data_IF_052789044521
#
_entry.id   IF_052789044521
#
_cell.length_a   1.000
_cell.length_b   1.000
_cell.length_c   1.000
_cell.angle_alpha   90.00
_cell.angle_beta   90.00
_cell.angle_gamma   90.00
#
_symmetry.space_group_name_H-M   'P 1'
#
loop_
_entity.id
_entity.type
_entity.pdbx_description
1 polymer ?
#
# COMPACT_ATOMS: atom_id res chain seq x y z
N UNK A 1 2.37 -46.78 54.80
CA UNK A 1 2.57 -48.23 54.90
C UNK A 1 2.63 -48.38 52.96
N UNK A 2 3.97 -48.92 52.53
CA UNK A 2 4.14 -49.87 51.97
C UNK A 2 4.03 -49.85 50.41
N UNK A 3 4.69 -50.13 49.36
CA UNK A 3 5.80 -50.41 48.87
C UNK A 3 6.09 -50.40 47.72
N UNK A 4 7.64 -49.97 47.56
CA UNK A 4 8.68 -50.63 46.92
C UNK A 4 8.31 -51.44 45.88
N UNK A 5 8.56 -51.34 44.02
CA UNK A 5 8.92 -52.54 44.06
C UNK A 5 10.06 -51.67 42.51
N UNK A 6 11.01 -52.14 42.28
CA UNK A 6 12.17 -52.09 41.78
C UNK A 6 12.12 -53.26 40.58
N UNK A 7 12.13 -52.93 39.15
CA UNK A 7 13.28 -54.13 38.81
C UNK A 7 13.94 -53.41 37.05
N UNK A 8 14.85 -52.98 37.18
CA UNK A 8 15.83 -54.05 36.50
C UNK A 8 15.65 -54.35 35.33
N UNK A 9 16.59 -54.08 34.61
CA UNK A 9 17.64 -53.72 33.58
C UNK A 9 17.29 -55.18 32.72
N UNK A 10 17.25 -55.27 31.23
CA UNK A 10 17.96 -56.17 30.21
C UNK A 10 18.31 -54.91 29.31
N UNK A 11 19.84 -55.13 28.93
CA UNK A 11 20.80 -54.82 27.67
C UNK A 11 20.47 -55.78 25.97
N UNK A 12 20.38 -55.01 25.21
CA UNK A 12 20.57 -55.87 23.88
C UNK A 12 21.01 -54.80 23.09
N UNK A 13 22.43 -55.10 23.12
CA UNK A 13 23.11 -54.67 21.78
C UNK A 13 22.70 -54.90 20.26
N UNK A 14 22.17 -54.01 19.99
CA UNK A 14 22.11 -54.74 18.55
C UNK A 14 22.76 -53.77 17.30
N UNK A 15 24.22 -54.36 16.79
CA UNK A 15 25.05 -53.20 15.60
C UNK A 15 24.04 -53.72 14.60
N UNK A 16 23.86 -51.89 13.82
CA UNK A 16 23.42 -52.04 12.84
C UNK A 16 24.35 -51.15 12.05
N UNK A 17 25.42 -52.00 10.86
CA UNK A 17 26.14 -51.39 10.24
C UNK A 17 24.89 -50.90 8.88
N UNK A 18 25.64 -49.57 8.79
CA UNK A 18 24.97 -48.92 7.97
C UNK A 18 25.91 -48.67 7.01
N UNK A 19 25.59 -48.69 5.95
CA UNK A 19 26.44 -48.86 4.44
C UNK A 19 26.53 -47.35 4.34
N UNK A 20 27.39 -46.29 3.75
CA UNK A 20 27.24 -45.84 3.28
C UNK A 20 27.07 -45.27 2.01
N UNK A 21 26.29 -45.45 1.05
CA UNK A 21 26.33 -45.06 -0.08
C UNK A 21 26.44 -43.32 -0.24
N UNK A 22 27.62 -43.11 -0.35
CA UNK A 22 28.34 -41.70 -1.13
C UNK A 22 27.20 -41.46 -2.44
N UNK A 23 26.29 -40.94 -2.46
CA UNK A 23 25.40 -40.00 -3.34
C UNK A 23 26.41 -38.65 -3.88
N UNK A 24 27.49 -39.10 -5.01
CA UNK A 24 27.72 -37.47 -5.57
C UNK A 24 27.00 -36.93 -6.21
N UNK A 25 26.39 -35.78 -5.67
CA UNK A 25 26.35 -34.54 -6.38
C UNK A 25 26.45 -33.82 -6.98
N UNK A 26 26.33 -33.20 -8.19
CA UNK A 26 27.08 -32.13 -8.93
C UNK A 26 27.12 -31.22 -8.03
N UNK A 27 27.70 -30.22 -7.85
CA UNK A 27 27.91 -29.18 -7.54
C UNK A 27 27.60 -28.18 -8.70
N UNK A 28 26.14 -27.63 -8.41
CA UNK A 28 25.62 -26.37 -9.16
C UNK A 28 25.60 -25.08 -7.92
N UNK A 29 26.87 -24.58 -9.00
CA UNK A 29 27.35 -23.22 -8.48
C UNK A 29 26.41 -22.30 -9.11
N UNK A 30 25.34 -22.47 -7.69
CA UNK A 30 24.19 -20.81 -7.35
C UNK A 30 25.24 -19.59 -7.09
N UNK A 31 25.34 -18.60 -7.82
CA UNK A 31 25.38 -17.41 -7.64
C UNK A 31 24.66 -16.49 -6.10
N UNK A 32 25.59 -16.76 -5.45
CA UNK A 32 24.88 -16.01 -4.02
C UNK A 32 24.42 -14.71 -4.44
N UNK A 33 23.63 -13.76 -4.78
CA UNK A 33 22.63 -13.19 -4.67
C UNK A 33 22.31 -12.72 -3.23
N UNK A 34 23.13 -11.85 -2.87
CA UNK A 34 22.88 -11.72 -1.30
C UNK A 34 21.58 -11.12 -0.84
N UNK A 35 20.82 -12.12 -0.51
CA UNK A 35 19.36 -11.94 -0.02
C UNK A 35 19.20 -11.04 1.20
N UNK A 36 19.00 -9.39 1.16
CA UNK A 36 19.18 -8.56 2.31
C UNK A 36 17.80 -8.94 2.65
N UNK A 37 17.48 -9.47 4.08
CA UNK A 37 16.26 -9.44 4.83
C UNK A 37 16.16 -7.84 5.03
N UNK A 38 15.30 -7.58 4.63
CA UNK A 38 14.64 -6.49 4.85
C UNK A 38 13.25 -6.14 4.58
N UNK A 39 12.60 -6.21 5.48
CA UNK A 39 11.01 -5.55 5.79
C UNK A 39 10.15 -5.43 4.53
N UNK A 40 9.25 -5.89 4.50
CA UNK A 40 8.05 -6.38 3.85
C UNK A 40 7.49 -5.07 2.92
N UNK A 41 8.51 -4.61 1.60
CA UNK A 41 8.09 -3.86 0.49
C UNK A 41 7.20 -4.52 -0.28
N UNK A 42 5.61 -4.34 -0.15
CA UNK A 42 4.93 -5.41 -1.30
C UNK A 42 5.98 -4.90 -2.56
N UNK A 43 5.82 -6.04 -3.62
CA UNK A 43 6.56 -5.64 -4.93
C UNK A 43 6.08 -4.75 -5.55
N UNK A 44 6.80 -3.83 -6.26
CA UNK A 44 6.92 -2.69 -6.46
C UNK A 44 6.03 -3.46 -7.74
N UNK A 45 5.10 -3.38 -8.34
CA UNK A 45 4.48 -3.83 -9.43
C UNK A 45 4.90 -3.42 -10.81
N UNK A 46 6.22 -4.37 -10.89
CA UNK A 46 6.50 -4.07 -12.39
C UNK A 46 5.36 -4.65 -13.35
N UNK A 47 3.97 -3.66 -13.48
CA UNK A 47 3.26 -4.19 -14.74
C UNK A 47 3.77 -3.95 -16.13
N UNK A 48 3.72 -4.43 -16.88
CA UNK A 48 3.94 -3.45 -17.86
C UNK A 48 2.95 -2.40 -18.89
N UNK A 49 2.25 -2.49 -18.40
CA UNK A 49 1.00 -1.60 -18.85
C UNK A 49 1.35 -0.07 -18.23
N UNK A 50 2.61 0.15 -17.26
CA UNK A 50 2.30 1.69 -16.41
C UNK A 50 3.61 1.81 -17.22
N UNK A 51 4.07 1.33 -18.28
CA UNK A 51 5.28 1.70 -19.31
C UNK A 51 5.50 3.11 -19.52
N UNK A 52 4.09 3.65 -20.04
CA UNK A 52 4.00 5.06 -20.42
C UNK A 52 2.90 6.09 -19.29
N UNK A 53 3.16 5.50 -18.37
CA UNK A 53 2.23 6.87 -17.56
C UNK A 53 3.11 7.97 -17.06
N UNK A 54 3.07 9.21 -17.04
CA UNK A 54 3.57 9.89 -16.88
C UNK A 54 3.99 10.33 -14.89
N UNK A 55 5.34 10.15 -15.13
CA UNK A 55 5.82 10.60 -13.97
C UNK A 55 5.95 11.84 -13.61
N UNK A 56 5.76 12.06 -11.89
CA UNK A 56 6.00 13.58 -11.93
C UNK A 56 5.97 13.37 -10.29
N UNK A 57 7.54 14.33 -9.70
CA UNK A 57 7.59 14.36 -8.56
C UNK A 57 6.91 15.60 -8.11
N UNK A 58 6.40 15.12 -6.95
CA UNK A 58 5.99 15.82 -5.74
C UNK A 58 6.74 15.89 -4.35
N UNK A 59 6.17 17.28 -3.72
CA UNK A 59 6.21 17.06 -2.30
C UNK A 59 4.64 16.58 -2.06
N UNK A 60 5.36 15.22 -1.00
CA UNK A 60 3.19 15.00 -0.16
C UNK A 60 3.71 14.91 1.18
N UNK A 61 2.66 15.31 1.94
CA UNK A 61 2.27 15.27 3.22
C UNK A 61 0.58 13.82 3.39
N UNK A 62 0.36 14.40 4.84
CA UNK A 62 -0.68 13.84 5.10
C UNK A 62 -1.72 14.50 6.15
N UNK A 63 -2.89 13.59 5.97
CA UNK A 63 -3.38 14.79 6.52
C UNK A 63 -5.12 14.06 6.89
N UNK A 64 -5.11 14.28 8.15
CA UNK A 64 -7.19 14.03 8.35
C UNK A 64 -8.25 14.34 8.58
N UNK A 65 -9.03 14.27 8.88
CA UNK A 65 -10.38 14.36 8.95
C UNK A 65 -10.77 15.65 9.41
N UNK A 66 -9.75 15.37 11.02
CA UNK A 66 -10.00 15.99 12.31
C UNK A 66 -9.29 17.74 12.42
N UNK A 67 -9.68 18.23 13.48
CA UNK A 67 -9.86 19.77 13.29
C UNK A 67 -8.31 20.24 12.74
N UNK A 68 -7.08 19.53 13.17
CA UNK A 68 -5.80 19.83 12.64
C UNK A 68 -5.27 19.80 11.40
N UNK A 69 -6.16 19.40 10.82
CA UNK A 69 -5.96 19.32 9.22
C UNK A 69 -6.93 19.89 8.39
N UNK A 70 -8.29 19.92 9.17
CA UNK A 70 -9.73 20.70 8.33
C UNK A 70 -10.36 22.23 8.99
N UNK A 71 -10.07 21.85 10.43
CA UNK A 71 -10.66 22.80 11.11
C UNK A 71 -12.16 21.98 11.56
N UNK A 72 -12.52 20.75 11.59
CA UNK A 72 -13.46 20.13 11.43
C UNK A 72 -13.59 19.54 12.36
N UNK A 73 -14.70 19.10 13.22
CA UNK A 73 -15.20 18.27 14.66
C UNK A 73 -16.13 17.12 13.65
N UNK A 74 -16.43 16.10 14.75
CA UNK A 74 -17.50 15.04 14.19
C UNK A 74 -18.43 15.26 14.42
N UNK A 75 -20.16 15.85 13.78
CA UNK A 75 -20.76 16.23 13.89
C UNK A 75 -20.80 17.78 13.32
N UNK A 76 -19.80 17.96 12.61
CA UNK A 76 -19.96 19.50 11.86
C UNK A 76 -20.57 19.25 10.04
N UNK A 77 -21.41 19.84 9.77
CA UNK A 77 -21.66 19.41 8.29
C UNK A 77 -20.25 19.92 7.45
N UNK A 78 -20.09 18.59 6.41
CA UNK A 78 -19.08 18.80 5.70
C UNK A 78 -17.61 17.73 6.77
N UNK A 79 -17.93 17.12 7.72
CA UNK A 79 -16.55 16.48 8.34
C UNK A 79 -16.67 15.04 7.60
N UNK A 80 -15.07 15.15 7.28
CA UNK A 80 -14.74 14.29 6.19
C UNK A 80 -15.17 14.27 4.78
N UNK A 81 -15.95 15.31 4.59
CA UNK A 81 -16.47 15.59 3.36
C UNK A 81 -15.00 16.20 2.45
N UNK A 82 -15.12 15.70 1.02
CA UNK A 82 -13.97 16.19 0.23
C UNK A 82 -14.03 17.33 -0.47
N UNK A 83 -13.53 18.60 -1.43
CA UNK A 83 -13.97 19.31 -1.85
C UNK A 83 -15.12 18.84 -3.55
N UNK A 84 -14.56 17.69 -3.94
CA UNK A 84 -15.53 16.66 -4.60
C UNK A 84 -16.91 16.31 -3.96
N UNK A 85 -17.40 16.72 -2.49
CA UNK A 85 -18.40 15.60 -2.01
C UNK A 85 -18.64 14.24 -1.69
N UNK A 86 -17.48 13.62 -2.04
CA UNK A 86 -16.96 11.83 -1.30
C UNK A 86 -16.75 11.97 -0.21
N UNK A 87 -17.01 11.18 0.79
CA UNK A 87 -16.23 11.01 1.69
C UNK A 87 -14.28 10.52 1.66
N UNK A 88 -14.05 10.94 2.59
CA UNK A 88 -12.82 10.82 2.71
C UNK A 88 -12.58 9.31 3.21
N UNK A 89 -11.81 8.78 2.46
CA UNK A 89 -11.05 7.35 3.11
C UNK A 89 -9.62 6.88 2.66
N UNK A 90 -9.43 6.02 3.16
CA UNK A 90 -8.04 5.04 3.54
C UNK A 90 -8.50 3.53 2.80
N UNK A 91 -8.55 3.22 1.39
CA UNK A 91 -8.60 1.67 0.90
C UNK A 91 -7.98 1.83 -0.09
N UNK A 92 -8.29 0.64 -0.84
CA UNK A 92 -7.54 0.44 -1.92
C UNK A 92 -7.27 1.47 -3.10
N UNK A 93 -8.15 2.47 -3.72
CA UNK A 93 -7.74 3.90 -3.94
C UNK A 93 -8.75 4.70 -2.64
N UNK A 94 -7.47 5.68 -2.36
CA UNK A 94 -7.64 6.64 -1.39
C UNK A 94 -7.85 7.88 -1.67
N UNK A 95 -8.59 8.60 -1.18
CA UNK A 95 -8.33 10.12 -1.63
C UNK A 95 -7.32 10.77 -0.76
N UNK A 96 -7.36 11.28 -1.62
CA UNK A 96 -6.15 12.66 -1.39
C UNK A 96 -6.32 13.85 -2.12
N UNK A 97 -5.82 14.99 -1.87
CA UNK A 97 -6.03 16.57 -1.85
C UNK A 97 -4.61 16.73 -2.81
N UNK A 98 -5.06 17.98 -4.12
CA UNK A 98 -3.58 17.85 -4.66
C UNK A 98 -4.30 19.48 -5.69
N UNK A 99 -3.48 20.06 -6.26
CA UNK A 99 -3.92 21.26 -7.43
C UNK A 99 -4.42 20.52 -8.24
N UNK A 100 -5.95 20.96 -8.57
CA UNK A 100 -6.44 20.79 -9.81
C UNK A 100 -6.31 21.16 -10.64
N UNK A 101 -5.24 22.19 -11.00
CA UNK A 101 -4.61 22.30 -12.53
C UNK A 101 -2.99 21.91 -12.67
N UNK A 102 -2.57 21.01 -11.37
CA UNK A 102 -1.89 19.93 -11.86
C UNK A 102 -2.71 18.80 -12.01
N UNK A 103 -3.12 18.16 -11.11
CA UNK A 103 -4.25 17.22 -10.95
C UNK A 103 -5.84 17.30 -10.98
N UNK A 104 -6.09 17.62 -11.90
CA UNK A 104 -7.54 17.76 -11.65
C UNK A 104 -8.58 16.57 -10.75
N UNK A 105 -9.46 17.14 -10.42
CA UNK A 105 -10.63 16.04 -9.42
C UNK A 105 -10.44 14.84 -11.06
N UNK A 106 -10.99 13.52 -9.53
CA UNK A 106 -10.76 11.92 -10.35
C UNK A 106 -9.50 11.66 -11.10
N UNK A 107 -8.56 12.29 -11.29
CA UNK A 107 -7.06 11.59 -11.48
C UNK A 107 -6.46 10.67 -10.36
N UNK A 108 -6.14 10.15 -10.80
CA UNK A 108 -5.71 8.60 -10.09
C UNK A 108 -4.07 8.39 -10.69
N UNK A 109 -3.80 8.61 -9.16
CA UNK A 109 -1.80 8.63 -8.90
C UNK A 109 -1.32 7.00 -7.88
N UNK A 110 -0.83 6.10 -8.68
CA UNK A 110 -0.11 5.84 -8.12
C UNK A 110 1.19 6.22 -6.89
N UNK A 111 1.45 5.91 -5.85
CA UNK A 111 2.20 6.84 -5.21
C UNK A 111 2.88 5.55 -3.89
N UNK A 112 4.35 5.57 -4.64
CA UNK A 112 5.30 4.97 -3.80
C UNK A 112 5.21 4.43 -2.37
N UNK A 113 4.86 3.76 -1.61
CA UNK A 113 5.21 3.60 0.31
C UNK A 113 3.21 3.76 0.62
N UNK A 114 2.53 4.55 -0.41
CA UNK A 114 1.05 4.86 0.11
C UNK A 114 0.33 3.70 -0.76
N UNK A 115 0.44 3.43 -2.09
CA UNK A 115 -0.53 2.88 -3.41
C UNK A 115 -1.14 4.02 -3.99
N UNK A 116 -2.69 3.52 -4.31
CA UNK A 116 -3.71 4.49 -5.43
C UNK A 116 -4.13 5.28 -4.64
N UNK A 117 -3.77 6.79 -5.37
CA UNK A 117 -5.19 8.04 -4.47
C UNK A 117 -6.00 8.25 -5.40
N UNK A 118 -7.10 8.85 -5.33
CA UNK A 118 -7.68 9.93 -6.32
C UNK A 118 -7.94 10.48 -5.75
N UNK A 119 -7.37 11.80 -6.57
CA UNK A 119 -7.80 13.41 -6.28
C UNK A 119 -9.17 14.03 -6.31
N UNK A 120 -10.03 14.18 -4.77
CA UNK A 120 -11.28 14.27 -4.50
C UNK A 120 -10.73 15.55 -3.83
N UNK A 121 -9.92 16.04 -3.22
CA UNK A 121 -10.38 16.97 -2.41
C UNK A 121 -9.06 18.09 -2.79
N UNK A 122 -9.26 19.61 -2.18
CA UNK A 122 -7.88 20.72 -2.57
C UNK A 122 -7.87 21.30 -1.22
N UNK A 123 -6.42 21.94 -1.05
CA UNK A 123 -6.90 22.71 0.10
C UNK A 123 -5.96 23.96 -0.45
N UNK A 124 -5.22 24.96 0.40
CA UNK A 124 -5.54 26.22 0.08
C UNK A 124 -3.79 26.25 -0.22
N UNK A 125 -3.16 25.46 0.64
CA UNK A 125 -1.85 25.20 1.23
C UNK A 125 -1.12 24.16 -0.09
N UNK A 126 -2.26 23.39 -0.69
CA UNK A 126 -1.66 22.36 -1.51
C UNK A 126 -1.80 22.73 -2.86
N UNK A 127 -0.78 23.33 -3.45
CA UNK A 127 -0.66 24.09 -4.52
C UNK A 127 0.51 23.96 -5.43
N UNK A 128 0.32 23.90 -6.93
CA UNK A 128 1.90 23.07 -7.96
C UNK A 128 1.68 21.73 -7.38
N UNK A 129 2.82 21.16 -7.51
CA UNK A 129 3.55 19.74 -6.99
C UNK A 129 3.07 19.24 -5.84
N UNK A 130 2.38 19.80 -4.91
CA UNK A 130 2.24 19.06 -3.94
C UNK A 130 0.88 18.40 -3.84
N UNK A 131 0.76 16.85 -2.53
CA UNK A 131 -0.12 16.22 -2.71
C UNK A 131 -0.32 16.35 -0.86
N UNK A 132 -1.59 15.85 -0.64
CA UNK A 132 -1.97 15.68 0.59
C UNK A 132 -2.61 14.26 0.57
N UNK A 133 -2.52 13.23 1.41
CA UNK A 133 -2.76 11.69 1.76
C UNK A 133 -3.48 11.44 2.75
N UNK A 134 -4.72 11.43 2.62
CA UNK A 134 -5.89 10.82 3.39
C UNK A 134 -4.64 9.78 4.71
N UNK A 135 -4.73 9.89 5.73
CA UNK A 135 -5.04 9.17 7.10
C UNK A 135 -6.10 9.08 8.27
N UNK A 136 -6.45 8.19 8.31
CA UNK A 136 -7.35 8.17 9.62
C UNK A 136 -7.27 9.10 10.96
N UNK A 137 -6.17 8.98 11.31
CA UNK A 137 -5.15 9.31 12.46
C UNK A 137 -3.97 9.77 12.40
N UNK A 138 -3.61 11.13 13.10
CA UNK A 138 -2.25 11.86 13.13
C UNK A 138 -1.04 11.17 13.64
N UNK A 139 -1.64 9.94 14.18
CA UNK A 139 -0.39 9.24 14.65
C UNK A 139 0.54 8.47 13.26
N UNK A 140 -0.77 7.62 12.31
CA UNK A 140 -0.30 7.40 11.61
C UNK A 140 0.22 8.22 10.27
N UNK A 141 -0.01 9.40 10.15
CA UNK A 141 0.49 10.28 9.41
C UNK A 141 2.02 10.41 9.65
N UNK A 142 2.54 10.92 10.75
CA UNK A 142 3.74 10.58 11.59
C UNK A 142 4.61 9.26 11.38
N UNK A 143 4.13 8.65 11.53
CA UNK A 143 4.55 7.01 11.75
C UNK A 143 4.75 6.49 10.51
N UNK A 144 3.86 7.10 9.34
CA UNK A 144 3.77 5.62 8.48
C UNK A 144 4.33 6.67 6.70
N UNK A 145 4.00 7.83 6.87
CA UNK A 145 4.35 9.18 6.47
C UNK A 145 5.47 10.14 6.38
N UNK A 146 4.79 11.09 6.95
CA UNK A 146 5.71 12.19 7.02
C UNK A 146 5.64 13.37 5.71
N UNK A 147 6.31 14.15 5.96
CA UNK A 147 6.90 14.84 4.66
C UNK A 147 7.74 14.62 4.09
N UNK A 148 7.99 14.42 2.83
CA UNK A 148 8.64 13.83 1.59
C UNK A 148 8.60 14.18 0.43
N UNK A 149 9.63 14.44 -0.55
CA UNK A 149 9.44 13.77 -1.94
C UNK A 149 9.35 13.00 -2.47
N UNK A 150 8.71 12.91 -3.55
CA UNK A 150 8.18 11.36 -4.59
C UNK A 150 7.88 11.44 -5.73
N UNK A 151 8.43 10.42 -6.43
CA UNK A 151 7.69 10.37 -7.65
C UNK A 151 6.69 9.46 -7.80
N UNK A 152 5.53 10.71 -8.04
CA UNK A 152 4.31 9.34 -8.31
C UNK A 152 3.92 9.65 -9.93
N UNK A 153 3.19 8.33 -10.43
CA UNK A 153 3.13 7.69 -12.19
C UNK A 153 1.59 8.24 -12.14
N UNK A 154 1.28 9.11 -12.71
CA UNK A 154 -0.32 9.67 -13.43
C UNK A 154 -0.84 8.26 -14.03
N UNK A 155 -1.77 7.85 -13.30
CA UNK A 155 -2.15 6.63 -13.93
C UNK A 155 -3.56 6.65 -14.58
N UNK A 156 -4.40 8.01 -14.20
CA UNK A 156 -5.32 8.43 -15.06
C UNK A 156 -5.35 9.94 -14.71
N UNK A 157 -5.46 11.21 -16.21
CA UNK A 157 -6.07 12.39 -15.76
C UNK A 157 -7.90 12.42 -15.58
N UNK A 158 -7.67 12.99 -14.60
CA UNK A 158 -9.33 13.11 -14.07
C UNK A 158 -9.95 14.51 -15.61
N UNK A 159 -11.37 14.62 -15.39
CA UNK A 159 -11.87 15.82 -16.00
C UNK A 159 -12.62 16.74 -15.26
N UNK A 160 -12.21 17.17 -14.07
CA UNK A 160 -12.37 17.69 -13.26
C UNK A 160 -13.94 16.79 -11.98
N UNK A 161 -14.57 16.14 -12.04
CA UNK A 161 -15.74 15.68 -11.66
C UNK A 161 -15.06 13.92 -10.75
N UNK A 162 -15.91 13.91 -9.63
CA UNK A 162 -16.06 12.45 -9.12
C UNK A 162 -17.01 12.53 -8.34
N UNK A 163 -17.54 11.20 -8.42
CA UNK A 163 -19.00 10.67 -7.44
C UNK A 163 -19.03 9.27 -6.64
N UNK A 164 -19.40 9.75 -5.49
CA UNK A 164 -19.12 8.82 -4.61
C UNK A 164 -19.30 7.02 -5.28
N UNK A 165 -19.85 7.01 -6.13
CA UNK A 165 -20.59 5.74 -7.42
C UNK A 165 -19.50 5.28 -7.89
N UNK A 166 -18.91 6.11 -8.48
CA UNK A 166 -17.88 6.49 -9.21
C UNK A 166 -16.49 5.40 -8.37
N UNK A 167 -16.37 6.37 -7.22
CA UNK A 167 -15.15 6.15 -6.26
C UNK A 167 -15.21 4.50 -5.39
N UNK A 168 -17.03 4.21 -5.09
CA UNK A 168 -16.97 2.83 -4.56
C UNK A 168 -16.72 1.77 -5.50
N UNK A 169 -17.29 1.90 -6.84
CA UNK A 169 -17.02 0.88 -8.07
C UNK A 169 -15.42 0.77 -8.07
N UNK A 170 -14.45 1.65 -8.51
CA UNK A 170 -13.11 1.57 -8.67
C UNK A 170 -12.19 0.86 -7.45
N UNK A 171 -12.81 1.47 -6.14
CA UNK A 171 -12.10 0.85 -5.72
C UNK A 171 -12.97 -1.07 -5.12
N UNK A 172 -14.24 -1.36 -5.31
CA UNK A 172 -14.74 -3.20 -5.63
C UNK A 172 -13.61 -3.63 -6.71
N UNK A 173 -13.21 -2.85 -7.78
CA UNK A 173 -12.34 -3.42 -9.23
C UNK A 173 -10.90 -3.75 -8.29
N UNK A 174 -10.09 -2.42 -7.95
CA UNK A 174 -9.32 -3.02 -7.66
C UNK A 174 -8.89 -4.13 -6.59
N UNK A 175 -9.82 -3.78 -5.53
CA UNK A 175 -9.88 -4.72 -4.43
C UNK A 175 -10.09 -6.56 -5.52
N UNK A 176 -10.77 -6.57 -6.11
CA UNK A 176 -10.69 -7.68 -7.27
C UNK A 176 -9.73 -8.21 -7.84
N UNK A 177 -8.98 -7.17 -8.56
CA UNK A 177 -8.02 -7.68 -9.44
C UNK A 177 -6.42 -7.03 -9.32
N UNK A 178 -6.21 -6.57 -7.88
CA UNK A 178 -5.25 -5.62 -7.52
C UNK A 178 -4.68 -4.81 -8.40
N UNK A 179 -5.10 -4.50 -9.37
CA UNK A 179 -4.83 -3.30 -10.46
C UNK A 179 -5.86 -2.31 -10.77
N UNK A 180 -5.52 -1.09 -11.21
CA UNK A 180 -6.58 0.06 -12.27
C UNK A 180 -6.68 -0.62 -13.89
N UNK A 181 -7.90 -1.70 -14.14
CA UNK A 181 -7.52 -1.79 -15.10
C UNK A 181 -8.11 -0.38 -16.22
N UNK A 182 -7.47 -0.28 -17.27
CA UNK A 182 -7.51 0.65 -18.61
C UNK A 182 -8.97 1.08 -18.76
N UNK A 183 -9.84 -0.43 -19.29
CA UNK A 183 -11.15 -0.22 -19.13
C UNK A 183 -12.25 0.65 -18.07
N UNK A 184 -11.77 0.72 -17.36
CA UNK A 184 -12.45 1.87 -15.53
C UNK A 184 -12.18 3.24 -16.64
N UNK A 185 -11.68 3.94 -17.57
CA UNK A 185 -11.08 5.39 -18.80
C UNK A 185 -11.92 5.18 -19.90
N UNK A 186 -11.91 3.66 -20.52
CA UNK A 186 -12.65 4.14 -21.84
C UNK A 186 -14.39 4.40 -21.74
N UNK A 187 -14.54 5.16 -22.10
CA UNK A 187 -15.99 5.47 -22.18
C UNK A 187 -16.39 6.07 -23.89
#
# INVERSE_FOLDING_TARGET
MRSMNVYLLKKASLLFIAAIVIVTQPLVAMASSGFVAGQGLLPFDSNPNHGNARSVEVMATGYTAGVESTGKRPGNPGYGITYSGVKVRRDYVSTIAADPKVFPIGSILYIPGYGYGVVADTGSAIKGHKIDLYFETIKQVYKEWGKRSVTVQVIHQGDGKMTEAWLQKINQVVKAEQRIPQSMFAS
#
